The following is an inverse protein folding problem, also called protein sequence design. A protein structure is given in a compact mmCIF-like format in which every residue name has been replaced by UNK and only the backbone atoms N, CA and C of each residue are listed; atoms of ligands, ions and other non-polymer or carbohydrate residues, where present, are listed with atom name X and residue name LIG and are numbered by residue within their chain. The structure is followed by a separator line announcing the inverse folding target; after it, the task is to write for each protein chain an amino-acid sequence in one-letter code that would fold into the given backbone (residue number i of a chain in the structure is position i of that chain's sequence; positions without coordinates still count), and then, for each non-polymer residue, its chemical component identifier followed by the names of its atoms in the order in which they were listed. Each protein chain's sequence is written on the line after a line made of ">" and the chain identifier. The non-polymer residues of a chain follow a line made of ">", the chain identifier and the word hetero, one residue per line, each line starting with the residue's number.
data_IF_465456500444
#
_entry.id   IF_465456500444
#
_cell.length_a   1.000
_cell.length_b   1.000
_cell.length_c   1.000
_cell.angle_alpha   90.00
_cell.angle_beta   90.00
_cell.angle_gamma   90.00
#
_symmetry.space_group_name_H-M   'P 1'
#
loop_
_entity.id
_entity.type
_entity.pdbx_description
1 polymer ?
#
# COMPACT_ATOMS: atom_id res chain seq x y z
N UNK A 1 3.21 14.39 -14.57
CA UNK A 1 3.51 13.66 -15.70
C UNK A 1 5.14 13.83 -15.65
N UNK A 2 5.87 12.63 -15.99
CA UNK A 2 7.48 12.77 -15.98
C UNK A 2 7.60 13.24 -17.20
N UNK A 3 8.85 14.37 -17.04
CA UNK A 3 9.34 14.81 -18.86
C UNK A 3 10.04 13.65 -19.66
N UNK A 4 10.12 13.41 -20.82
CA UNK A 4 11.05 12.57 -21.68
C UNK A 4 12.05 12.72 -21.21
N UNK A 5 12.90 13.63 -20.36
CA UNK A 5 14.04 13.12 -19.74
C UNK A 5 14.21 12.63 -18.65
N UNK A 6 13.23 12.22 -17.70
CA UNK A 6 13.52 11.66 -16.57
C UNK A 6 13.15 10.41 -16.88
N UNK A 7 12.58 10.29 -18.18
CA UNK A 7 12.27 8.64 -18.28
C UNK A 7 13.44 8.29 -19.46
N UNK A 8 14.34 9.34 -19.97
CA UNK A 8 15.73 8.98 -20.58
C UNK A 8 16.72 8.90 -19.46
N UNK A 9 16.31 9.10 -18.67
CA UNK A 9 17.79 8.98 -17.33
C UNK A 9 17.41 7.64 -17.04
N UNK A 10 15.81 7.65 -16.62
CA UNK A 10 15.95 6.06 -15.81
C UNK A 10 16.14 4.60 -16.87
N UNK A 11 15.77 5.16 -18.03
CA UNK A 11 16.23 4.18 -19.39
C UNK A 11 18.02 3.96 -19.76
N UNK A 12 19.01 5.00 -19.19
CA UNK A 12 20.41 4.95 -19.36
C UNK A 12 20.88 4.39 -18.13
N UNK A 13 20.20 4.49 -16.74
CA UNK A 13 20.32 3.97 -15.56
C UNK A 13 20.19 2.25 -15.57
N UNK A 14 19.00 2.05 -16.22
CA UNK A 14 18.81 0.69 -16.26
C UNK A 14 20.03 0.07 -16.97
N UNK A 15 19.89 0.46 -18.38
CA UNK A 15 20.77 0.50 -19.51
C UNK A 15 22.68 0.33 -18.86
N UNK A 16 22.77 0.78 -17.97
CA UNK A 16 24.18 1.04 -17.52
C UNK A 16 24.43 0.39 -16.75
N UNK A 17 23.29 -0.30 -15.32
CA UNK A 17 23.55 -1.61 -14.38
C UNK A 17 23.47 -2.63 -14.85
N UNK A 18 22.49 -3.10 -16.33
CA UNK A 18 22.83 -4.11 -17.07
C UNK A 18 23.96 -4.29 -17.71
N UNK A 19 24.94 -3.21 -17.97
CA UNK A 19 26.06 -3.37 -18.97
C UNK A 19 27.17 -3.51 -17.90
N UNK A 20 27.22 -3.16 -16.51
CA UNK A 20 28.23 -2.94 -15.59
C UNK A 20 28.16 -4.39 -15.03
N UNK A 21 30.12 -4.95 -15.58
CA UNK A 21 30.25 -6.15 -15.14
C UNK A 21 30.12 -6.09 -13.55
N UNK A 22 29.41 -7.28 -13.12
CA UNK A 22 29.25 -7.50 -11.38
C UNK A 22 30.31 -6.97 -11.08
N UNK A 23 30.59 -6.51 -9.94
CA UNK A 23 31.80 -5.93 -8.87
C UNK A 23 32.32 -7.51 -8.35
N UNK A 24 33.07 -8.21 -9.44
CA UNK A 24 34.14 -8.98 -8.79
C UNK A 24 33.37 -9.04 -6.92
N UNK A 25 32.57 -10.19 -6.49
CA UNK A 25 32.41 -10.36 -5.04
C UNK A 25 33.38 -10.00 -4.55
N UNK A 26 34.09 -9.26 -3.86
CA UNK A 26 35.65 -8.99 -2.47
C UNK A 26 35.64 -10.69 -2.28
N UNK A 27 36.51 -11.58 -2.06
CA UNK A 27 36.73 -13.02 -1.43
C UNK A 27 36.93 -12.29 -0.42
N UNK A 28 35.80 -12.50 0.36
CA UNK A 28 35.75 -12.56 2.04
C UNK A 28 36.53 -13.47 2.61
N UNK A 29 37.75 -13.02 2.85
CA UNK A 29 38.77 -14.00 3.55
C UNK A 29 37.58 -13.59 5.10
N UNK A 30 37.21 -14.93 5.87
CA UNK A 30 36.59 -15.09 7.01
C UNK A 30 38.15 -15.20 8.24
N UNK A 31 38.30 -13.84 8.43
CA UNK A 31 39.37 -13.87 9.62
C UNK A 31 38.48 -13.35 11.02
N UNK A 32 37.63 -14.02 11.53
CA UNK A 32 37.06 -13.46 12.62
C UNK A 32 38.31 -12.98 14.07
N UNK A 33 38.25 -11.65 13.69
CA UNK A 33 39.01 -10.99 14.79
C UNK A 33 37.84 -10.52 15.92
N UNK A 34 37.58 -11.03 17.04
CA UNK A 34 37.10 -10.77 18.09
C UNK A 34 37.66 -9.38 18.87
N UNK A 35 37.86 -8.59 19.36
CA UNK A 35 37.88 -7.88 20.52
C UNK A 35 36.54 -7.28 21.49
N UNK A 36 36.58 -7.71 22.99
CA UNK A 36 35.84 -7.60 23.85
C UNK A 36 35.25 -6.34 24.70
N UNK A 37 34.27 -6.14 25.28
CA UNK A 37 34.68 -4.67 26.46
C UNK A 37 34.25 -3.45 26.38
N UNK A 38 33.22 -3.62 26.72
CA UNK A 38 32.45 -2.28 27.92
C UNK A 38 33.32 -1.13 28.08
N UNK A 39 32.25 -0.19 28.32
CA UNK A 39 31.11 -0.08 29.53
C UNK A 39 29.97 0.72 28.97
N UNK A 40 29.23 0.81 29.76
CA UNK A 40 28.46 1.76 30.32
C UNK A 40 28.63 3.52 30.31
N UNK A 41 27.37 3.74 29.66
CA UNK A 41 27.36 5.25 30.46
C UNK A 41 25.79 5.93 30.16
N UNK A 42 25.13 7.35 31.11
CA UNK A 42 24.21 7.74 31.54
C UNK A 42 22.71 8.04 30.62
N UNK A 43 22.21 7.45 31.59
CA UNK A 43 20.73 7.99 32.45
C UNK A 43 20.56 9.96 31.69
N UNK A 44 19.44 10.18 31.68
CA UNK A 44 19.63 11.66 31.19
C UNK A 44 17.85 11.79 30.07
N UNK A 45 16.86 12.35 30.12
CA UNK A 45 16.22 13.26 30.96
C UNK A 45 14.82 13.13 31.09
N UNK A 46 13.77 12.94 31.57
CA UNK A 46 12.57 13.28 32.03
C UNK A 46 12.25 14.77 31.29
N UNK A 47 11.33 15.20 30.38
CA UNK A 47 10.98 16.51 30.06
C UNK A 47 9.14 15.93 30.25
N UNK A 48 8.59 16.55 31.60
CA UNK A 48 6.92 16.74 32.06
C UNK A 48 6.58 18.05 30.85
N UNK A 49 6.33 18.10 29.74
CA UNK A 49 5.07 18.76 29.41
C UNK A 49 4.41 19.68 29.62
N UNK A 50 3.59 19.93 30.63
CA UNK A 50 2.53 20.01 30.60
C UNK A 50 1.84 20.94 29.56
N UNK A 51 0.31 20.94 29.44
CA UNK A 51 -0.66 21.19 28.30
C UNK A 51 -1.39 22.16 29.23
N UNK A 52 -1.30 23.55 28.98
CA UNK A 52 -2.43 24.56 29.21
C UNK A 52 -3.90 24.30 28.96
N UNK A 53 -4.40 24.64 30.02
CA UNK A 53 -5.67 24.25 30.57
C UNK A 53 -6.77 25.18 29.66
N UNK A 54 -7.41 24.57 28.46
CA UNK A 54 -8.44 25.02 27.52
C UNK A 54 -9.60 25.51 27.87
N UNK A 55 -10.20 26.58 28.05
CA UNK A 55 -11.09 27.74 27.78
C UNK A 55 -12.48 26.50 28.58
N UNK A 56 -13.17 27.25 29.03
CA UNK A 56 -14.43 27.65 29.81
C UNK A 56 -15.18 28.07 28.56
N UNK A 57 -16.16 27.47 28.19
CA UNK A 57 -17.11 27.85 27.27
C UNK A 57 -18.39 27.88 28.10
N UNK A 58 -19.28 29.08 28.00
CA UNK A 58 -20.22 29.48 28.39
C UNK A 58 -21.44 28.92 27.92
N UNK A 59 -22.29 28.34 29.28
CA UNK A 59 -23.34 27.46 29.25
C UNK A 59 -24.45 28.09 28.32
N UNK A 60 -24.89 27.66 27.61
CA UNK A 60 -26.02 27.60 26.94
C UNK A 60 -27.16 27.11 26.78
N UNK A 61 -28.40 27.20 27.56
CA UNK A 61 -29.94 26.65 27.67
C UNK A 61 -30.18 26.04 26.31
N UNK A 62 -30.26 25.22 25.85
CA UNK A 62 -31.22 24.45 24.47
C UNK A 62 -32.65 24.03 24.92
N UNK A 63 -33.74 24.42 24.25
CA UNK A 63 -35.13 23.65 24.49
C UNK A 63 -35.09 22.34 23.87
N UNK A 64 -35.72 21.91 24.33
CA UNK A 64 -36.76 20.73 24.42
C UNK A 64 -36.26 19.88 23.02
N UNK A 65 -36.11 18.37 23.09
CA UNK A 65 -36.38 17.09 22.43
C UNK A 65 -37.21 17.25 21.14
N UNK A 66 -36.63 17.71 19.69
CA UNK A 66 -37.85 17.10 18.84
C UNK A 66 -37.16 16.19 18.13
N UNK A 67 -37.93 15.46 17.82
CA UNK A 67 -37.42 13.84 16.90
C UNK A 67 -36.34 14.47 16.20
N UNK A 68 -34.87 13.77 16.34
CA UNK A 68 -33.82 13.29 16.00
C UNK A 68 -33.98 12.72 14.38
N UNK A 69 -34.64 13.01 13.65
CA UNK A 69 -34.95 13.23 12.00
C UNK A 69 -33.21 13.32 11.71
N UNK A 70 -32.08 12.37 11.00
CA UNK A 70 -31.11 12.21 10.67
C UNK A 70 -31.06 13.43 9.84
N UNK A 71 -32.17 13.37 9.10
CA UNK A 71 -32.54 14.58 8.18
C UNK A 71 -32.74 15.79 8.57
N UNK A 72 -33.45 16.37 9.51
CA UNK A 72 -33.42 17.73 9.43
C UNK A 72 -32.37 18.36 9.50
N UNK A 73 -31.13 17.76 10.06
CA UNK A 73 -29.82 18.29 10.24
C UNK A 73 -29.24 19.09 8.64
N UNK A 74 -29.70 18.02 7.71
CA UNK A 74 -29.17 18.74 6.53
C UNK A 74 -29.69 19.29 6.04
N UNK A 75 -31.25 19.36 6.18
CA UNK A 75 -31.77 20.44 5.50
C UNK A 75 -31.74 21.85 5.96
N UNK A 76 -31.71 21.86 7.61
CA UNK A 76 -31.35 22.76 8.26
C UNK A 76 -29.66 23.70 7.85
N UNK A 77 -28.71 22.91 7.81
CA UNK A 77 -27.68 23.25 7.30
C UNK A 77 -27.83 24.18 5.62
N UNK A 78 -28.13 23.06 4.58
CA UNK A 78 -28.36 23.71 3.73
C UNK A 78 -29.77 25.09 3.58
N UNK A 79 -30.41 25.14 4.57
CA UNK A 79 -30.79 26.59 4.89
C UNK A 79 -29.84 27.47 5.21
N UNK A 80 -29.08 27.44 6.36
CA UNK A 80 -28.37 28.53 6.69
C UNK A 80 -27.11 28.56 5.94
N UNK A 81 -26.64 27.81 4.72
CA UNK A 81 -25.75 27.63 3.64
C UNK A 81 -26.27 28.86 2.67
N UNK A 82 -27.60 28.57 2.08
CA UNK A 82 -28.17 29.34 1.28
C UNK A 82 -28.56 30.60 2.08
N UNK A 83 -28.61 30.92 2.89
CA UNK A 83 -28.98 32.37 3.36
C UNK A 83 -27.67 33.61 3.73
N UNK A 84 -26.69 32.44 4.20
CA UNK A 84 -25.09 32.82 4.03
C UNK A 84 -24.47 32.88 2.90
N UNK A 85 -25.03 32.80 1.89
CA UNK A 85 -24.94 32.87 -0.27
C UNK A 85 -25.47 33.90 -0.27
N UNK A 86 -26.44 34.33 0.30
CA UNK A 86 -28.15 35.11 -0.36
C UNK A 86 -28.41 34.80 -1.57
N UNK A 87 -29.05 33.70 -2.01
CA UNK A 87 -29.35 33.15 -2.62
C UNK A 87 -30.43 33.22 -3.05
N UNK A 88 -31.55 33.49 -4.28
CA UNK A 88 -32.87 33.98 -4.69
C UNK A 88 -33.96 33.01 -4.04
N UNK A 89 -34.82 33.19 -3.30
CA UNK A 89 -35.57 32.77 -2.83
C UNK A 89 -36.12 31.09 -4.08
N UNK A 90 -36.04 31.17 -5.19
CA UNK A 90 -35.85 30.12 -6.06
C UNK A 90 -35.13 29.17 -6.16
N UNK A 91 -33.86 29.59 -5.94
CA UNK A 91 -32.14 28.39 -5.80
C UNK A 91 -32.50 27.62 -4.42
N UNK A 92 -32.92 29.06 -3.07
CA UNK A 92 -33.46 28.26 -2.03
C UNK A 92 -34.02 27.04 -2.08
N UNK A 93 -35.30 27.17 -2.29
CA UNK A 93 -36.03 25.53 -2.98
C UNK A 93 -35.68 24.58 -3.30
N UNK A 94 -34.49 25.10 -4.51
CA UNK A 94 -33.61 24.09 -5.14
C UNK A 94 -32.80 23.17 -4.06
N UNK A 95 -32.12 24.01 -3.30
CA UNK A 95 -30.94 23.41 -2.48
C UNK A 95 -31.46 22.59 -1.56
N UNK A 96 -32.98 23.06 -0.92
CA UNK A 96 -33.57 22.32 -0.04
C UNK A 96 -34.25 20.68 -0.50
N UNK A 97 -34.63 21.17 -1.90
CA UNK A 97 -34.97 19.81 -2.70
C UNK A 97 -34.29 19.11 -3.03
N UNK A 98 -32.93 19.83 -3.20
CA UNK A 98 -31.27 18.53 -3.46
C UNK A 98 -30.84 17.97 -2.08
N UNK A 99 -31.11 19.01 -0.84
CA UNK A 99 -31.10 18.42 0.25
C UNK A 99 -32.10 17.26 0.49
N UNK A 100 -33.20 17.59 0.55
CA UNK A 100 -33.94 16.38 1.29
C UNK A 100 -34.24 14.73 0.07
N UNK A 101 -33.24 15.25 -1.29
CA UNK A 101 -33.36 14.45 -2.09
C UNK A 101 -31.94 13.15 -1.63
N UNK A 102 -30.97 14.14 -1.10
CA UNK A 102 -30.15 12.99 -0.85
C UNK A 102 -29.83 12.44 0.45
N UNK A 103 -30.74 12.70 1.62
CA UNK A 103 -31.33 12.26 1.66
C UNK A 103 -31.93 10.59 1.77
N UNK A 104 -32.41 10.69 0.48
CA UNK A 104 -33.26 9.34 -0.04
C UNK A 104 -32.41 8.51 -0.75
N UNK A 105 -31.17 9.06 -0.69
CA UNK A 105 -29.54 8.27 -1.47
C UNK A 105 -29.25 6.52 -0.53
N UNK A 106 -29.41 7.52 0.74
CA UNK A 106 -29.18 6.07 1.99
C UNK A 106 -29.97 4.63 2.41
N UNK A 107 -31.37 5.16 2.00
CA UNK A 107 -32.68 4.06 2.08
C UNK A 107 -32.31 3.19 0.54
N UNK A 108 -32.23 4.14 -0.53
CA UNK A 108 -31.76 3.42 -2.16
C UNK A 108 -30.29 2.52 -2.11
N UNK A 109 -29.72 3.00 -1.30
CA UNK A 109 -28.31 2.44 -0.96
C UNK A 109 -28.32 1.20 -0.33
N UNK A 110 -29.30 1.24 0.94
CA UNK A 110 -29.65 0.20 1.41
C UNK A 110 -30.23 -1.00 1.07
N UNK A 111 -31.10 -0.15 0.22
CA UNK A 111 -32.04 -1.16 -0.99
C UNK A 111 -31.07 -2.25 -1.99
N UNK A 112 -30.34 -1.68 -2.09
CA UNK A 112 -29.19 -1.89 -3.28
C UNK A 112 -28.47 -3.31 -2.47
N UNK A 113 -27.51 -2.71 -1.68
CA UNK A 113 -27.25 -3.45 -0.61
C UNK A 113 -27.52 -4.51 -0.08
N UNK A 114 -28.91 -4.77 0.01
CA UNK A 114 -29.69 -5.71 0.63
C UNK A 114 -30.38 -6.45 -0.44
N UNK A 115 -30.53 -5.80 -2.12
CA UNK A 115 -31.01 -6.96 -2.64
C UNK A 115 -29.49 -7.18 -3.54
N UNK A 116 -28.66 -7.11 -2.83
CA UNK A 116 -27.30 -7.64 -3.59
C UNK A 116 -27.08 -9.39 -3.16
N UNK A 117 -26.91 -10.41 -3.98
CA UNK A 117 -27.11 -11.34 -3.94
C UNK A 117 -25.44 -11.85 -2.45
N UNK A 118 -25.73 -12.47 -1.75
CA UNK A 118 -24.59 -12.94 -1.07
C UNK A 118 -23.58 -13.15 -2.06
N UNK A 119 -22.18 -12.30 -2.00
CA UNK A 119 -21.01 -12.69 -2.69
C UNK A 119 -20.27 -13.83 -2.23
N UNK A 120 -20.71 -14.73 -3.23
CA UNK A 120 -19.59 -15.87 -2.66
C UNK A 120 -18.46 -16.41 -3.76
N UNK A 121 -17.45 -16.08 -2.88
CA UNK A 121 -15.82 -16.23 -3.25
C UNK A 121 -16.36 -17.65 -4.24
N UNK A 122 -15.80 -17.62 -5.28
CA UNK A 122 -15.52 -18.72 -6.44
C UNK A 122 -14.47 -19.78 -5.76
N UNK A 123 -13.79 -21.29 -5.63
CA UNK A 123 -13.16 -21.92 -5.65
C UNK A 123 -12.10 -21.14 -6.16
N UNK A 124 -11.99 -21.24 -7.40
CA UNK A 124 -10.95 -20.85 -8.32
C UNK A 124 -10.38 -18.85 -7.63
N UNK A 125 -11.39 -18.10 -7.26
CA UNK A 125 -10.83 -16.86 -7.08
C UNK A 125 -10.43 -17.07 -5.81
N UNK A 126 -10.60 -17.61 -4.91
CA UNK A 126 -10.12 -18.38 -3.21
C UNK A 126 -9.04 -18.62 -3.49
N UNK A 127 -8.52 -19.88 -4.30
CA UNK A 127 -7.48 -20.40 -4.58
C UNK A 127 -6.36 -19.45 -5.35
N UNK A 128 -6.50 -17.91 -6.06
CA UNK A 128 -5.83 -16.85 -6.62
C UNK A 128 -5.53 -15.98 -5.16
N UNK A 129 -6.44 -15.30 -4.64
CA UNK A 129 -6.37 -15.06 -3.06
C UNK A 129 -5.88 -15.44 -2.40
N UNK A 130 -5.49 -16.97 -1.69
CA UNK A 130 -4.80 -17.49 -1.08
C UNK A 130 -3.07 -17.48 -1.32
N UNK A 131 -3.06 -17.69 -2.95
CA UNK A 131 -1.50 -17.68 -3.29
C UNK A 131 -1.30 -16.14 -3.36
N UNK A 132 -1.94 -15.09 -3.54
CA UNK A 132 -1.29 -13.71 -4.08
C UNK A 132 -1.34 -13.33 -2.15
N UNK A 133 -2.49 -13.94 -1.51
CA UNK A 133 -1.35 -13.81 0.72
C UNK A 133 -0.70 -14.26 0.74
N UNK A 134 -0.33 -15.80 0.33
CA UNK A 134 1.15 -16.64 0.25
C UNK A 134 2.51 -16.18 0.35
N UNK A 135 2.30 -15.67 -1.49
CA UNK A 135 3.33 -14.59 -1.99
C UNK A 135 3.88 -13.48 -0.53
N UNK A 136 2.76 -12.49 -0.64
CA UNK A 136 3.04 -11.06 0.09
C UNK A 136 3.68 -11.86 1.44
N UNK A 137 3.07 -12.69 1.83
CA UNK A 137 3.53 -13.48 3.69
C UNK A 137 5.26 -13.74 3.74
N UNK A 138 5.41 -14.26 2.21
CA UNK A 138 6.92 -14.69 1.81
C UNK A 138 7.57 -13.85 1.84
N UNK A 139 7.10 -12.43 1.20
CA UNK A 139 7.20 -11.51 0.63
C UNK A 139 8.38 -11.00 1.87
N UNK A 140 8.11 -10.94 3.16
CA UNK A 140 8.13 -9.92 4.74
C UNK A 140 9.58 -11.03 5.21
N UNK A 141 9.56 -11.69 4.87
CA UNK A 141 10.80 -12.89 4.87
C UNK A 141 11.92 -13.16 4.23
N UNK A 142 11.95 -12.82 3.00
CA UNK A 142 12.62 -12.86 1.93
C UNK A 142 14.13 -13.07 1.94
N UNK A 143 14.86 -12.21 3.19
CA UNK A 143 16.25 -12.61 3.04
C UNK A 143 16.41 -13.94 3.65
N UNK A 144 15.29 -14.85 4.57
CA UNK A 144 15.74 -16.24 4.86
C UNK A 144 15.24 -17.37 4.50
N UNK A 145 15.01 -17.25 3.14
CA UNK A 145 14.82 -18.60 2.36
C UNK A 145 15.74 -18.79 1.00
N UNK A 146 16.08 -19.78 1.13
CA UNK A 146 17.28 -20.40 0.21
C UNK A 146 16.36 -21.15 -0.79
N UNK A 147 16.73 -21.08 -1.83
CA UNK A 147 16.26 -21.99 -2.99
C UNK A 147 15.14 -21.31 -4.13
N UNK A 148 14.98 -22.02 -5.19
CA UNK A 148 14.09 -21.63 -6.42
C UNK A 148 12.96 -20.85 -6.20
N UNK A 149 12.25 -21.05 -4.65
CA UNK A 149 10.76 -20.57 -4.84
C UNK A 149 11.40 -19.04 -4.35
N UNK A 150 12.61 -18.96 -3.19
CA UNK A 150 12.49 -17.61 -3.22
C UNK A 150 12.77 -16.34 -4.02
N UNK A 151 13.56 -17.08 -5.45
CA UNK A 151 14.14 -16.44 -6.70
C UNK A 151 12.60 -16.09 -7.05
N UNK A 152 11.97 -16.93 -7.45
CA UNK A 152 10.43 -16.50 -8.24
C UNK A 152 9.96 -15.65 -7.37
N UNK A 153 9.72 -15.25 -6.11
CA UNK A 153 9.01 -14.37 -5.13
C UNK A 153 9.57 -13.14 -5.48
N UNK A 154 11.28 -13.00 -5.29
CA UNK A 154 12.24 -11.63 -5.61
C UNK A 154 11.52 -10.98 -6.68
N UNK A 155 11.19 -12.46 -7.84
CA UNK A 155 10.55 -11.52 -9.36
C UNK A 155 9.09 -10.81 -9.31
N UNK A 156 8.76 -12.00 -8.89
CA UNK A 156 7.45 -11.11 -8.46
C UNK A 156 7.11 -9.78 -7.89
N UNK A 157 8.02 -9.57 -6.64
CA UNK A 157 8.56 -8.31 -5.99
C UNK A 157 9.04 -7.14 -7.27
N UNK A 158 9.85 -7.60 -7.73
CA UNK A 158 10.42 -6.82 -9.07
C UNK A 158 9.68 -6.28 -9.59
N UNK A 159 8.55 -7.16 -10.91
CA UNK A 159 7.65 -7.20 -11.00
C UNK A 159 6.88 -5.82 -10.92
N UNK A 160 6.20 -6.15 -9.34
CA UNK A 160 5.18 -4.96 -8.75
C UNK A 160 6.11 -3.71 -8.81
N UNK A 161 7.49 -3.93 -8.71
CA UNK A 161 7.85 -2.33 -8.12
C UNK A 161 8.53 -1.98 -9.45
N UNK A 162 8.33 -2.45 -10.75
CA UNK A 162 8.09 -1.69 -12.00
C UNK A 162 6.89 -1.36 -12.55
N UNK A 163 5.84 -2.11 -12.05
CA UNK A 163 4.48 -1.88 -12.23
C UNK A 163 4.36 -0.44 -11.86
N UNK A 164 4.54 -0.65 -10.68
CA UNK A 164 4.31 0.58 -9.86
C UNK A 164 4.83 1.58 -10.24
N UNK A 165 6.00 1.65 -10.59
CA UNK A 165 7.11 2.96 -11.35
C UNK A 165 6.67 2.99 -12.74
N UNK A 166 6.14 1.87 -13.15
CA UNK A 166 5.18 2.43 -14.92
C UNK A 166 4.04 2.89 -14.75
N UNK A 167 3.15 2.80 -13.68
CA UNK A 167 1.98 3.24 -13.09
C UNK A 167 2.07 5.24 -12.58
N UNK A 168 3.14 5.36 -11.99
CA UNK A 168 3.41 6.77 -11.36
C UNK A 168 3.75 7.45 -13.19
N UNK A 169 4.33 6.86 -14.09
CA UNK A 169 5.14 7.49 -15.26
C UNK A 169 3.79 7.57 -15.91
N UNK A 170 2.85 6.62 -16.11
CA UNK A 170 1.95 6.24 -17.27
C UNK A 170 0.52 6.06 -16.46
N UNK A 171 -0.61 6.73 -15.91
CA UNK A 171 -1.69 6.26 -15.08
C UNK A 171 -2.60 6.62 -16.18
N UNK A 172 -3.30 6.07 -16.56
CA UNK A 172 -4.29 5.86 -17.85
C UNK A 172 -4.36 4.10 -18.40
N UNK A 173 -5.60 4.20 -19.30
CA UNK A 173 -5.78 2.70 -19.99
C UNK A 173 -4.65 2.63 -20.97
N UNK A 174 -3.74 3.22 -21.15
CA UNK A 174 -2.59 2.96 -22.36
C UNK A 174 -1.31 2.55 -21.19
N UNK A 175 -1.44 2.50 -19.58
CA UNK A 175 -0.52 1.43 -18.88
C UNK A 175 -0.06 0.19 -19.02
N UNK A 176 -0.85 -0.71 -19.40
CA UNK A 176 -0.46 -2.26 -19.95
C UNK A 176 0.12 -2.34 -21.25
N UNK A 177 0.08 -1.48 -22.08
CA UNK A 177 0.78 -1.22 -23.46
C UNK A 177 1.84 -0.83 -22.86
N UNK A 178 2.31 0.39 -22.37
CA UNK A 178 3.66 0.96 -22.07
C UNK A 178 4.36 0.37 -20.95
N UNK A 179 3.43 -0.74 -19.98
CA UNK A 179 3.85 -1.69 -19.27
C UNK A 179 5.53 -3.17 -20.46
N UNK A 180 3.68 -3.29 -21.29
CA UNK A 180 4.74 -4.28 -22.53
C UNK A 180 6.31 -3.77 -22.97
N UNK A 181 5.46 -2.37 -23.25
CA UNK A 181 6.95 -2.03 -24.23
C UNK A 181 8.44 -1.57 -23.83
N UNK A 182 7.75 -1.40 -22.18
CA UNK A 182 8.96 -1.54 -21.25
C UNK A 182 9.62 -3.00 -21.04
N UNK A 183 9.07 -3.96 -20.76
CA UNK A 183 9.62 -5.43 -20.47
C UNK A 183 10.12 -5.86 -22.01
N UNK A 184 9.47 -5.50 -23.28
CA UNK A 184 10.43 -6.21 -24.47
C UNK A 184 11.16 -5.09 -24.33
N UNK A 185 11.70 -3.87 -24.03
CA UNK A 185 12.91 -3.19 -24.30
C UNK A 185 13.91 -3.46 -23.07
N UNK A 186 13.82 -3.93 -22.10
CA UNK A 186 14.22 -4.34 -20.81
C UNK A 186 14.80 -5.63 -21.43
N UNK A 187 14.00 -6.79 -21.80
CA UNK A 187 14.75 -7.85 -22.67
C UNK A 187 15.48 -7.97 -23.83
N UNK A 188 15.26 -6.59 -24.50
CA UNK A 188 16.09 -6.23 -25.88
C UNK A 188 17.31 -5.71 -25.61
N UNK A 189 17.33 -5.17 -24.69
CA UNK A 189 19.20 -4.66 -24.09
C UNK A 189 19.33 -5.25 -23.68
N UNK A 190 19.07 -6.15 -22.92
CA UNK A 190 19.58 -7.65 -22.15
C UNK A 190 20.36 -8.39 -22.44
N UNK A 191 19.94 -8.70 -24.22
CA UNK A 191 20.06 -9.59 -25.11
C UNK A 191 19.46 -10.75 -25.02
N UNK A 192 18.53 -10.72 -23.88
CA UNK A 192 17.83 -12.35 -23.32
C UNK A 192 18.57 -12.64 -22.30
N UNK A 193 19.63 -12.54 -21.92
CA UNK A 193 20.73 -12.54 -20.82
C UNK A 193 19.74 -12.48 -19.59
N UNK A 194 19.40 -13.81 -18.86
CA UNK A 194 18.38 -14.27 -17.41
C UNK A 194 18.99 -13.14 -16.51
N UNK A 195 20.49 -12.86 -16.51
CA UNK A 195 21.52 -12.23 -15.45
C UNK A 195 21.55 -11.22 -15.75
N UNK A 196 21.23 -10.26 -16.71
CA UNK A 196 21.32 -9.11 -17.11
C UNK A 196 19.69 -8.29 -16.76
N UNK A 197 18.37 -9.25 -17.40
CA UNK A 197 16.90 -9.34 -17.02
C UNK A 197 16.95 -9.29 -15.38
N UNK A 198 17.67 -10.17 -14.86
CA UNK A 198 18.10 -10.08 -13.19
C UNK A 198 18.19 -8.99 -12.95
N UNK A 199 19.21 -8.55 -12.75
CA UNK A 199 19.91 -7.02 -12.61
C UNK A 199 18.83 -5.76 -13.09
N UNK A 200 18.29 -5.76 -14.16
CA UNK A 200 17.19 -4.80 -14.44
C UNK A 200 16.31 -4.56 -13.31
N UNK A 201 15.87 -5.46 -12.86
CA UNK A 201 14.33 -5.84 -11.84
C UNK A 201 15.60 -5.56 -10.36
N UNK A 202 16.39 -6.02 -10.37
CA UNK A 202 16.99 -5.51 -8.91
C UNK A 202 17.29 -4.78 -8.32
N UNK A 203 17.17 -3.57 -9.48
CA UNK A 203 17.91 -2.44 -9.72
C UNK A 203 16.34 -1.22 -9.84
N UNK A 204 15.29 -1.96 -10.67
CA UNK A 204 14.41 -1.36 -10.59
C UNK A 204 13.52 -1.35 -8.71
N UNK A 205 13.46 -2.90 -7.85
CA UNK A 205 13.11 -2.98 -6.83
C UNK A 205 13.78 -2.20 -6.29
N UNK A 206 15.32 -1.95 -5.99
CA UNK A 206 16.12 -1.24 -5.10
C UNK A 206 15.48 0.21 -5.10
N UNK A 207 14.81 0.66 -6.48
CA UNK A 207 14.29 2.32 -6.57
C UNK A 207 12.96 2.54 -5.85
N UNK A 208 12.30 1.55 -6.02
CA UNK A 208 10.93 1.41 -5.26
C UNK A 208 11.33 1.10 -4.10
N UNK A 209 12.08 0.24 -3.23
CA UNK A 209 12.34 0.60 -2.04
C UNK A 209 12.95 2.30 -1.56
N UNK A 210 13.72 2.82 -2.56
CA UNK A 210 14.44 4.08 -2.11
C UNK A 210 12.93 5.07 -2.05
N UNK A 211 12.19 4.86 -2.54
CA UNK A 211 10.82 6.08 -3.06
C UNK A 211 9.85 5.44 -2.05
N UNK A 212 9.51 4.22 -1.63
CA UNK A 212 8.63 3.64 -0.62
C UNK A 212 8.82 3.26 0.54
N UNK A 213 10.09 2.94 0.61
CA UNK A 213 10.57 2.92 2.22
C UNK A 213 9.58 4.21 3.05
N UNK A 214 9.15 4.31 3.41
CA UNK A 214 8.88 4.78 4.73
C UNK A 214 9.68 3.93 5.78
N UNK A 215 10.74 4.86 6.73
CA UNK A 215 11.48 4.82 7.27
C UNK A 215 10.31 3.62 8.74
N UNK A 216 10.38 2.15 8.14
CA UNK A 216 9.50 1.12 8.83
C UNK A 216 9.88 1.21 10.28
N UNK A 217 9.48 2.32 11.14
CA UNK A 217 9.52 2.09 12.49
C UNK A 217 8.04 1.72 12.93
N UNK A 218 7.39 0.87 11.96
CA UNK A 218 6.73 -0.57 12.30
C UNK A 218 7.11 -1.29 12.55
N UNK A 219 7.40 -1.65 13.98
CA UNK A 219 7.81 -2.36 14.90
C UNK A 219 6.12 -3.46 14.72
N UNK A 220 6.48 -4.30 14.02
CA UNK A 220 5.42 -5.23 14.47
C UNK A 220 5.34 -6.01 15.49
N UNK A 221 4.53 -5.76 16.60
CA UNK A 221 4.29 -6.08 17.61
C UNK A 221 4.78 -7.66 18.27
N UNK A 222 5.86 -7.63 19.35
CA UNK A 222 6.83 -9.05 18.85
C UNK A 222 5.40 -10.35 18.91
N UNK A 223 4.77 -9.80 19.88
CA UNK A 223 3.23 -10.85 20.43
C UNK A 223 2.23 -10.92 19.02
N UNK A 224 2.85 -10.19 17.88
CA UNK A 224 1.75 -10.53 16.47
C UNK A 224 2.06 -11.66 16.13
N UNK A 225 3.76 -11.59 16.02
CA UNK A 225 4.11 -13.08 15.16
C UNK A 225 3.52 -14.38 16.42
N UNK A 226 1.99 -14.85 15.97
CA UNK A 226 1.01 -15.64 16.80
C UNK A 226 1.90 -16.84 15.58
N UNK A 227 2.91 -17.27 16.42
CA UNK A 227 3.35 -19.21 16.66
C UNK A 227 2.05 -19.81 15.96
N UNK A 228 0.69 -19.81 16.43
CA UNK A 228 -0.15 -20.35 16.16
C UNK A 228 -0.41 -20.38 14.14
N UNK A 229 -0.47 -19.19 13.77
CA UNK A 229 -0.38 -18.65 12.52
C UNK A 229 0.62 -19.57 11.03
N UNK A 230 1.87 -19.41 11.45
CA UNK A 230 2.92 -20.48 11.13
C UNK A 230 2.70 -21.56 11.19
N UNK A 231 2.20 -22.11 12.37
CA UNK A 231 2.10 -23.78 12.39
C UNK A 231 0.97 -24.13 11.48
N UNK A 232 -0.02 -23.11 11.00
CA UNK A 232 -0.96 -23.62 10.67
C UNK A 232 -0.86 -23.45 8.51
N UNK A 233 -0.14 -22.61 8.65
CA UNK A 233 0.99 -22.62 7.43
C UNK A 233 1.43 -23.99 7.30
N UNK A 234 2.61 -23.84 7.96
CA UNK A 234 3.45 -25.13 7.41
C UNK A 234 2.45 -26.66 6.93
N UNK A 235 1.57 -27.03 8.57
CA UNK A 235 0.34 -28.06 8.41
C UNK A 235 -0.23 -27.99 7.08
N UNK A 236 -0.62 -26.57 6.68
CA UNK A 236 -1.30 -26.79 5.47
C UNK A 236 -0.26 -27.38 4.05
N UNK A 237 0.62 -26.72 4.21
CA UNK A 237 1.86 -27.46 2.98
C UNK A 237 2.31 -28.68 3.35
N UNK A 238 1.87 -29.33 4.10
CA UNK A 238 2.22 -30.17 4.65
C UNK A 238 1.01 -31.36 4.13
N UNK A 239 -0.10 -30.94 3.89
CA UNK A 239 -1.30 -31.94 3.52
C UNK A 239 -1.29 -32.05 2.52
N UNK A 240 -1.09 -31.37 1.56
CA UNK A 240 -0.69 -31.16 0.37
C UNK A 240 0.67 -32.45 -0.70
N UNK A 241 1.30 -32.52 0.22
CA UNK A 241 2.04 -33.39 -0.29
C UNK A 241 1.56 -34.94 -1.14
N UNK A 242 2.66 -35.20 -1.80
CA UNK A 242 2.24 -36.18 -3.45
C UNK A 242 1.93 -37.45 -2.61
N UNK A 243 1.99 -37.95 -1.30
CA UNK A 243 0.90 -39.42 -0.67
C UNK A 243 0.24 -39.56 -0.22
N UNK A 244 -1.11 -38.71 -0.58
CA UNK A 244 -1.95 -38.15 0.27
C UNK A 244 -3.17 -38.61 -1.36
#
# INVERSE_FOLDING_TARGET
>A
MPTAEELAAYEAKLAAAMLANSPERPSVSHKRKHPGTNPENSEDKEDDDELPASSIFPSSDAPTSESSDPNGNMVAFAKRYAAHKCLKPSQVSEVEAFATNCSGVNSKLDGIVSAQPTFKVSPALEKNLRQLAHGVTILSKLSSYKGELAKKHLLLCACFALMRQQYKLFPGDDFWDKLDQRLAWIRKTAGYDENKISKAFKLALANDRADHSIAFDYTLPEDAVNDAWQALVDTSIDADGPDA
#
